data_IF_800713343533
#
_entry.id   IF_800713343533
#
_cell.length_a   1.000
_cell.length_b   1.000
_cell.length_c   1.000
_cell.angle_alpha   90.00
_cell.angle_beta   90.00
_cell.angle_gamma   90.00
#
_symmetry.space_group_name_H-M   'P 1'
#
loop_
_entity.id
_entity.type
_entity.pdbx_description
1 polymer ?
#
# COMPACT_ATOMS: atom_id res chain seq x y z
N UNK A 1 17.04 13.87 -9.28
CA UNK A 1 17.70 14.00 -10.13
C UNK A 1 18.03 12.99 -10.67
N UNK A 2 17.95 12.80 -11.96
CA UNK A 2 18.15 11.26 -12.61
C UNK A 2 19.39 10.78 -13.07
N UNK A 3 19.78 9.81 -13.31
CA UNK A 3 20.92 9.05 -13.33
C UNK A 3 21.74 9.68 -14.86
N UNK A 4 20.57 9.62 -15.39
CA UNK A 4 20.79 10.23 -17.30
C UNK A 4 20.97 11.62 -17.19
N UNK A 5 20.48 12.51 -16.02
CA UNK A 5 20.67 13.94 -15.90
C UNK A 5 22.20 13.80 -15.52
N UNK A 6 22.97 13.35 -15.09
CA UNK A 6 24.60 13.41 -13.76
C UNK A 6 25.53 12.86 -15.29
N UNK A 7 24.49 11.60 -16.18
CA UNK A 7 25.57 11.21 -17.35
C UNK A 7 25.54 12.36 -18.16
N UNK A 8 24.62 13.34 -18.16
CA UNK A 8 24.98 14.36 -19.40
C UNK A 8 25.60 15.41 -18.57
N UNK A 9 25.71 16.05 -17.58
CA UNK A 9 26.50 16.79 -16.58
C UNK A 9 27.79 16.15 -17.16
N UNK A 10 28.11 15.13 -16.54
CA UNK A 10 29.57 14.67 -16.57
C UNK A 10 29.99 14.67 -18.30
N UNK A 11 29.53 14.23 -19.09
CA UNK A 11 29.36 14.58 -20.65
C UNK A 11 29.89 15.93 -20.69
N UNK A 12 29.22 16.44 -20.58
CA UNK A 12 29.25 18.39 -20.86
C UNK A 12 30.20 18.64 -20.01
N UNK A 13 30.93 18.63 -18.67
CA UNK A 13 31.95 18.94 -17.95
C UNK A 13 33.18 18.53 -18.83
N UNK A 14 33.07 17.30 -18.90
CA UNK A 14 34.10 16.35 -19.85
C UNK A 14 34.68 17.09 -20.99
N UNK A 15 33.58 17.42 -21.68
CA UNK A 15 33.80 18.17 -23.31
C UNK A 15 34.23 19.63 -23.21
N UNK A 16 34.44 20.18 -21.37
CA UNK A 16 34.97 22.05 -21.55
C UNK A 16 36.69 21.59 -20.96
N UNK A 17 37.04 20.43 -20.65
CA UNK A 17 38.03 20.52 -19.95
C UNK A 17 39.22 19.58 -20.84
N UNK A 18 40.51 20.20 -21.13
CA UNK A 18 41.43 19.53 -22.19
C UNK A 18 41.83 18.12 -21.53
N UNK A 19 41.89 18.08 -20.03
CA UNK A 19 42.35 16.57 -19.70
C UNK A 19 41.01 15.69 -19.87
N UNK A 20 40.50 15.91 -20.76
CA UNK A 20 39.22 14.82 -20.52
C UNK A 20 39.65 13.05 -20.05
N UNK A 21 40.85 12.60 -20.79
CA UNK A 21 41.38 10.90 -20.29
C UNK A 21 41.24 10.76 -18.92
N UNK A 22 41.75 11.79 -18.70
CA UNK A 22 42.51 11.99 -16.97
C UNK A 22 41.18 11.96 -16.12
N UNK A 23 39.72 12.80 -15.94
CA UNK A 23 38.45 12.37 -15.77
C UNK A 23 38.05 11.46 -15.81
N UNK A 24 38.03 10.64 -17.18
CA UNK A 24 37.82 9.23 -17.23
C UNK A 24 37.70 7.84 -16.84
N UNK A 25 39.38 7.92 -16.69
CA UNK A 25 40.16 7.71 -16.05
C UNK A 25 40.18 7.13 -14.05
N UNK A 26 39.72 8.68 -13.82
CA UNK A 26 39.84 8.92 -12.08
C UNK A 26 38.83 7.68 -11.78
N UNK A 27 39.72 6.70 -11.21
CA UNK A 27 38.83 5.76 -9.68
C UNK A 27 37.91 5.93 -9.08
N UNK A 28 37.69 7.33 -8.59
CA UNK A 28 36.68 7.92 -7.45
C UNK A 28 35.18 8.34 -8.42
N UNK A 29 35.56 8.69 -9.79
CA UNK A 29 34.32 9.13 -10.18
C UNK A 29 33.75 7.62 -11.15
N UNK A 30 34.57 6.81 -11.12
CA UNK A 30 33.80 5.35 -11.78
C UNK A 30 33.19 4.51 -10.36
N UNK A 31 33.68 5.03 -9.55
CA UNK A 31 33.14 3.94 -8.56
C UNK A 31 31.79 5.25 -8.03
N UNK A 32 31.92 6.38 -8.00
CA UNK A 32 30.82 7.32 -7.48
C UNK A 32 29.35 6.69 -8.60
N UNK A 33 29.80 6.52 -9.70
CA UNK A 33 28.87 6.27 -11.25
C UNK A 33 28.32 5.04 -10.67
N UNK A 34 29.20 4.15 -10.60
CA UNK A 34 28.87 3.11 -10.64
C UNK A 34 27.97 2.58 -9.23
N UNK A 35 28.12 3.49 -7.96
CA UNK A 35 27.23 2.92 -6.62
C UNK A 35 26.14 3.96 -7.22
N UNK A 36 26.25 4.98 -7.95
CA UNK A 36 24.84 5.78 -9.01
C UNK A 36 23.90 4.94 -9.36
N UNK A 37 24.27 3.72 -10.55
CA UNK A 37 24.04 2.71 -11.14
C UNK A 37 23.28 1.67 -10.49
N UNK A 38 24.11 1.56 -9.66
CA UNK A 38 23.52 0.52 -8.14
C UNK A 38 22.45 0.62 -7.99
N UNK A 39 22.60 2.12 -7.20
CA UNK A 39 21.03 2.91 -6.55
C UNK A 39 20.31 3.09 -7.69
N UNK A 40 20.00 2.78 -8.62
CA UNK A 40 19.09 3.06 -9.92
C UNK A 40 18.14 1.68 -9.48
N UNK A 41 17.42 1.67 -8.99
CA UNK A 41 16.04 0.70 -8.79
C UNK A 41 16.02 0.56 -10.48
N UNK A 42 16.08 -0.35 -11.07
CA UNK A 42 16.18 -0.95 -12.24
C UNK A 42 14.34 -1.05 -12.13
N UNK A 43 13.41 -0.35 -12.83
CA UNK A 43 11.93 -0.47 -13.29
C UNK A 43 11.86 -1.84 -13.60
N UNK A 44 11.69 -3.07 -12.87
CA UNK A 44 10.80 -3.94 -13.66
C UNK A 44 9.54 -3.82 -14.29
N UNK A 45 9.37 -4.49 -15.52
CA UNK A 45 8.39 -4.08 -16.26
C UNK A 45 7.13 -3.21 -15.56
N UNK A 46 6.83 -2.27 -16.24
CA UNK A 46 5.72 -1.07 -15.63
C UNK A 46 4.22 -1.68 -16.32
N UNK A 47 3.49 -2.84 -15.66
CA UNK A 47 2.17 -3.35 -16.43
C UNK A 47 1.43 -2.18 -16.19
N UNK A 48 0.59 -1.54 -16.85
CA UNK A 48 -0.30 -0.97 -17.28
C UNK A 48 -1.29 -1.36 -16.53
N UNK A 49 -1.45 -0.96 -15.59
CA UNK A 49 -3.02 -1.42 -14.46
C UNK A 49 -4.22 -0.69 -14.81
N UNK A 50 -5.35 -1.45 -15.69
CA UNK A 50 -6.51 -1.07 -15.48
C UNK A 50 -7.68 -0.71 -14.53
N UNK A 51 -7.61 -0.08 -13.69
CA UNK A 51 -8.39 -0.22 -12.80
C UNK A 51 -9.63 0.61 -12.96
N UNK A 52 -10.10 1.01 -14.04
CA UNK A 52 -11.85 1.48 -14.30
C UNK A 52 -12.89 0.70 -14.11
N UNK A 53 -12.62 -1.02 -14.20
CA UNK A 53 -13.57 -2.13 -13.91
C UNK A 53 -13.66 -2.17 -12.72
N UNK A 54 -12.59 -1.70 -11.36
CA UNK A 54 -12.90 -1.62 -10.40
C UNK A 54 -13.59 -0.54 -10.01
N UNK A 55 -13.14 0.95 -10.91
CA UNK A 55 -14.03 1.97 -10.03
C UNK A 55 -15.33 1.86 -11.22
N UNK A 56 -15.75 1.61 -12.14
CA UNK A 56 -17.21 1.48 -12.18
C UNK A 56 -18.00 0.09 -11.59
N UNK A 57 -17.58 -1.23 -10.76
CA UNK A 57 -18.46 -1.84 -10.05
C UNK A 57 -18.48 -0.65 -8.71
N UNK A 58 -17.71 -0.06 -7.96
CA UNK A 58 -17.97 0.83 -6.75
C UNK A 58 -18.59 1.26 -7.44
N UNK A 59 -18.95 2.11 -8.25
CA UNK A 59 -20.22 3.14 -8.86
C UNK A 59 -21.78 2.16 -8.89
N UNK A 60 -21.60 1.28 -9.84
CA UNK A 60 -22.48 0.17 -9.13
C UNK A 60 -22.91 -0.11 -8.13
N UNK A 61 -22.44 -0.28 -6.69
CA UNK A 61 -22.52 -0.14 -5.99
C UNK A 61 -23.56 0.41 -4.74
N UNK A 62 -23.08 2.07 -5.92
CA UNK A 62 -23.92 3.37 -5.57
C UNK A 62 -22.83 4.00 -4.20
N UNK A 63 -24.08 4.11 -3.31
CA UNK A 63 -23.63 5.58 -2.19
C UNK A 63 -23.05 4.24 -0.96
N UNK A 64 -21.72 4.87 -0.56
CA UNK A 64 -20.98 4.50 0.78
C UNK A 64 -22.17 3.53 1.81
N UNK A 65 -23.00 4.66 2.26
CA UNK A 65 -23.93 4.36 3.36
C UNK A 65 -25.23 3.81 2.93
N UNK A 66 -25.52 3.26 1.85
CA UNK A 66 -26.24 2.15 1.58
C UNK A 66 -25.63 0.25 1.58
N UNK A 67 -24.50 0.44 1.34
CA UNK A 67 -23.92 -0.94 1.07
C UNK A 67 -24.23 -1.58 2.43
N UNK A 68 -24.40 -2.94 1.90
CA UNK A 68 -24.47 -4.04 3.14
C UNK A 68 -23.01 -4.22 3.51
N UNK A 69 -23.19 -4.77 4.75
CA UNK A 69 -21.89 -4.99 5.41
C UNK A 69 -20.63 -5.86 4.79
N UNK A 70 -20.74 -6.64 3.48
CA UNK A 70 -19.98 -7.26 3.19
C UNK A 70 -19.35 -6.32 1.92
N UNK A 71 -20.56 -6.08 1.30
CA UNK A 71 -20.13 -4.81 0.39
C UNK A 71 -19.02 -3.74 0.57
N UNK A 72 -19.18 -3.29 2.01
CA UNK A 72 -18.28 -2.32 2.56
C UNK A 72 -17.00 -2.54 3.55
N UNK A 73 -17.48 -3.41 3.82
CA UNK A 73 -16.03 -4.39 4.32
C UNK A 73 -14.72 -4.32 2.97
N UNK A 74 -15.90 -4.94 1.65
CA UNK A 74 -14.69 -4.87 0.59
C UNK A 74 -14.32 -3.91 0.02
N UNK A 75 -15.15 -2.90 -0.14
CA UNK A 75 -14.81 -1.37 -0.20
C UNK A 75 -14.04 -0.89 0.63
N UNK A 76 -13.91 -0.76 2.06
CA UNK A 76 -12.94 -0.19 2.77
C UNK A 76 -11.90 -0.91 2.64
N UNK A 77 -11.26 -2.33 2.89
CA UNK A 77 -10.23 -2.83 2.63
C UNK A 77 -9.52 -2.45 1.50
N UNK A 78 -10.40 -2.53 0.20
CA UNK A 78 -9.65 -2.27 -0.78
C UNK A 78 -9.40 -0.82 -1.37
N UNK A 79 -10.30 0.32 -0.74
CA UNK A 79 -9.69 1.81 -0.50
C UNK A 79 -8.03 1.85 0.15
N UNK A 80 -8.15 0.98 1.51
CA UNK A 80 -7.43 1.50 2.24
C UNK A 80 -5.83 0.71 1.86
N UNK A 81 -6.07 -0.69 0.99
CA UNK A 81 -5.00 -1.12 0.04
C UNK A 81 -4.75 0.08 -0.74
N UNK A 82 -5.53 0.25 -1.70
CA UNK A 82 -5.19 1.39 -2.68
C UNK A 82 -4.56 2.91 -2.47
N UNK A 83 -5.30 3.40 -1.53
CA UNK A 83 -4.70 4.98 -1.25
C UNK A 83 -3.72 4.81 -0.12
N UNK A 84 -3.83 4.17 0.86
CA UNK A 84 -2.64 3.68 1.52
C UNK A 84 -1.36 2.46 1.61
N UNK A 85 -1.56 2.56 0.09
CA UNK A 85 -0.22 1.49 -0.13
C UNK A 85 -0.37 0.00 0.84
N UNK A 86 -1.35 0.18 1.59
CA UNK A 86 -1.50 -1.41 2.55
C UNK A 86 -1.66 -2.49 2.27
N UNK A 87 -0.52 -4.13 2.58
CA UNK A 87 -1.27 -4.78 2.54
C UNK A 87 -1.87 -5.70 3.07
N UNK A 88 -2.72 -6.61 3.08
CA UNK A 88 -3.96 -7.64 3.42
C UNK A 88 -3.40 -7.49 5.33
N UNK A 89 -1.93 -8.10 5.45
CA UNK A 89 -1.07 -7.84 6.68
C UNK A 89 -1.34 -6.29 7.55
N UNK A 90 -0.75 -5.54 6.82
CA UNK A 90 -0.92 -4.28 7.39
C UNK A 90 -2.43 -3.89 7.95
N UNK A 91 -3.29 -3.86 6.75
CA UNK A 91 -4.67 -3.58 6.98
C UNK A 91 -4.83 -4.43 8.47
N UNK A 92 -4.82 -6.04 8.37
CA UNK A 92 -5.18 -6.11 9.89
C UNK A 92 -4.30 -6.11 11.12
N UNK A 93 -2.82 -4.84 10.91
CA UNK A 93 -2.82 -4.73 11.94
C UNK A 93 -2.85 -3.18 12.45
N UNK A 94 -3.98 -2.92 11.59
CA UNK A 94 -4.52 -1.63 12.05
C UNK A 94 -4.86 -1.72 13.42
N UNK A 95 -4.39 -0.72 14.13
CA UNK A 95 -4.99 -0.41 15.82
C UNK A 95 -6.05 0.62 15.89
N UNK A 96 -7.59 0.24 15.74
CA UNK A 96 -8.71 1.08 15.80
C UNK A 96 -8.55 2.07 16.65
N UNK A 97 -8.29 1.61 17.92
CA UNK A 97 -8.51 2.74 19.06
C UNK A 97 -7.36 4.11 18.72
N UNK A 98 -6.29 3.77 17.68
CA UNK A 98 -5.50 4.61 17.23
C UNK A 98 -6.00 5.49 16.20
N UNK A 99 -7.06 4.79 15.52
CA UNK A 99 -7.46 4.85 14.00
C UNK A 99 -8.38 6.59 14.12
N UNK A 100 -7.82 7.70 13.26
CA UNK A 100 -8.54 8.46 13.44
C UNK A 100 -9.08 9.92 12.44
N UNK A 101 -10.10 10.43 12.51
CA UNK A 101 -10.46 10.75 11.34
C UNK A 101 -10.54 12.22 11.89
N UNK A 102 -9.77 13.29 11.60
CA UNK A 102 -9.29 15.20 11.72
C UNK A 102 -9.21 15.89 10.35
N UNK A 103 -10.49 16.83 10.30
CA UNK A 103 -9.55 17.44 9.04
C UNK A 103 -9.87 16.40 7.89
N UNK A 104 -10.40 16.15 7.39
CA UNK A 104 -10.98 15.16 5.94
C UNK A 104 -9.41 13.97 6.04
N UNK A 105 -8.42 13.81 7.17
CA UNK A 105 -7.70 12.98 6.94
C UNK A 105 -7.94 12.10 8.08
N UNK A 106 -7.95 10.68 7.19
CA UNK A 106 -7.67 9.47 8.21
C UNK A 106 -6.26 9.47 8.51
N UNK A 107 -5.76 9.28 9.59
CA UNK A 107 -4.57 8.73 10.53
C UNK A 107 -4.91 7.02 11.10
N UNK A 108 -4.35 6.62 10.57
CA UNK A 108 -4.47 5.22 10.88
C UNK A 108 -2.95 4.84 11.70
N UNK A 109 -2.46 3.25 12.94
CA UNK A 109 -1.22 3.23 13.35
C UNK A 109 -1.41 1.53 12.80
N UNK A 110 -0.20 0.85 12.29
CA UNK A 110 -0.49 -0.58 11.97
C UNK A 110 0.82 -1.03 12.90
N UNK A 111 0.75 -1.50 13.76
CA UNK A 111 1.66 -2.16 14.58
C UNK A 111 2.39 -3.47 14.29
N UNK A 112 3.65 -2.94 14.49
CA UNK A 112 4.31 -4.81 14.00
C UNK A 112 4.65 -5.21 12.66
N UNK A 113 4.28 -4.18 11.82
CA UNK A 113 4.64 -4.52 10.33
C UNK A 113 5.23 -5.59 9.97
N UNK A 114 5.29 -6.00 8.73
CA UNK A 114 6.36 -6.96 8.41
C UNK A 114 7.99 -6.40 8.36
N UNK A 115 7.74 -5.13 8.23
CA UNK A 115 9.11 -4.12 8.11
C UNK A 115 9.94 -4.05 9.30
N UNK A 116 10.91 -3.91 9.54
CA UNK A 116 11.72 -3.23 10.80
C UNK A 116 12.67 -2.61 10.25
N UNK A 117 12.85 -2.01 11.30
CA UNK A 117 13.94 -0.78 11.66
C UNK A 117 15.33 -1.52 12.18
N UNK A 118 16.47 -1.38 12.15
CA UNK A 118 17.41 -2.05 12.84
C UNK A 118 17.71 -3.18 13.40
N UNK A 119 16.52 -4.04 13.08
CA UNK A 119 16.34 -5.40 13.43
C UNK A 119 15.17 -5.37 14.12
N UNK A 120 14.40 -3.93 14.87
CA UNK A 120 13.46 -4.02 15.62
C UNK A 120 12.15 -3.91 14.69
N UNK A 121 11.10 -4.61 15.56
CA UNK A 121 9.85 -4.02 14.90
C UNK A 121 9.26 -2.78 15.26
N UNK A 122 8.58 -2.09 14.45
CA UNK A 122 7.87 -0.95 14.29
C UNK A 122 6.68 -0.30 14.58
N UNK A 123 5.97 0.90 14.74
CA UNK A 123 4.62 1.59 14.94
C UNK A 123 5.17 2.29 13.29
N UNK A 124 3.66 1.84 12.28
CA UNK A 124 3.58 2.59 11.31
C UNK A 124 2.55 3.55 10.89
N UNK A 125 2.91 4.61 11.12
CA UNK A 125 1.66 5.87 10.82
C UNK A 125 1.64 5.68 9.57
N UNK A 126 0.34 5.56 9.08
CA UNK A 126 -0.35 6.07 7.61
C UNK A 126 -1.46 6.71 7.59
N UNK A 127 -1.58 8.04 6.81
CA UNK A 127 -2.36 9.02 6.61
C UNK A 127 -2.99 8.83 5.26
N UNK A 128 -4.25 9.16 4.90
CA UNK A 128 -4.93 9.03 3.65
C UNK A 128 -5.83 9.99 3.83
N UNK A 129 -5.58 11.16 2.90
CA UNK A 129 -6.47 12.27 2.84
C UNK A 129 -7.79 11.69 2.15
N UNK A 130 -8.53 12.31 1.99
CA UNK A 130 -10.26 12.12 1.53
C UNK A 130 -9.95 12.18 0.12
N UNK A 131 -10.62 11.55 -0.58
CA UNK A 131 -11.55 11.97 -1.83
C UNK A 131 -12.59 12.69 -2.25
N UNK A 132 -12.22 13.95 -3.40
CA UNK A 132 -13.58 14.67 -3.85
C UNK A 132 -14.74 13.46 -4.23
N UNK A 133 -14.75 12.23 -5.02
CA UNK A 133 -15.30 11.23 -5.19
C UNK A 133 -16.47 10.66 -3.91
N UNK A 134 -17.35 11.18 -3.27
CA UNK A 134 -17.54 10.32 -2.44
C UNK A 134 -18.00 8.68 -2.53
N UNK A 135 -17.83 8.32 -3.97
CA UNK A 135 -17.32 6.91 -4.35
C UNK A 135 -16.46 6.25 -4.17
N UNK A 136 -15.63 6.71 -4.09
CA UNK A 136 -14.04 6.43 -3.97
C UNK A 136 -13.56 6.97 -3.35
N UNK A 137 -14.15 7.53 -1.82
CA UNK A 137 -13.66 8.12 -0.58
C UNK A 137 -13.10 7.44 0.12
N UNK A 138 -11.79 6.99 0.35
CA UNK A 138 -11.22 6.02 1.83
C UNK A 138 -11.93 6.80 3.29
N UNK A 139 -11.95 8.02 3.61
CA UNK A 139 -11.95 8.58 4.81
C UNK A 139 -14.03 7.81 4.95
N UNK A 140 -14.46 8.72 4.25
CA UNK A 140 -16.11 8.51 4.06
C UNK A 140 -16.27 6.80 4.17
N UNK A 141 -15.37 5.78 3.80
CA UNK A 141 -15.66 4.45 3.50
C UNK A 141 -15.16 3.55 5.12
N UNK A 142 -14.69 4.28 5.65
CA UNK A 142 -13.66 3.85 7.22
C UNK A 142 -14.21 4.52 8.22
N UNK A 143 -15.11 6.04 8.00
CA UNK A 143 -16.25 6.38 8.67
C UNK A 143 -17.62 5.65 9.27
N UNK A 144 -17.79 5.26 7.68
CA UNK A 144 -19.24 4.62 7.83
C UNK A 144 -18.89 3.03 8.47
N UNK A 145 -17.91 2.47 7.87
CA UNK A 145 -17.40 0.74 8.40
C UNK A 145 -17.26 0.78 9.88
N UNK A 146 -16.67 2.07 10.55
CA UNK A 146 -16.66 2.02 12.05
C UNK A 146 -18.19 2.19 12.53
N UNK A 147 -18.54 2.83 12.20
CA UNK A 147 -20.18 3.06 12.33
C UNK A 147 -20.99 1.80 12.40
N UNK A 148 -20.98 0.91 11.61
CA UNK A 148 -21.57 -0.27 11.34
C UNK A 148 -20.86 -1.40 11.80
N UNK A 149 -19.72 -1.96 11.97
CA UNK A 149 -18.92 -2.58 12.13
C UNK A 149 -18.23 -2.96 13.10
N UNK A 150 -17.13 -1.90 12.84
CA UNK A 150 -16.10 -1.67 14.29
C UNK A 150 -16.28 -0.45 15.62
N UNK A 151 -18.00 -0.76 15.65
CA UNK A 151 -18.23 -0.07 16.74
C UNK A 151 -18.26 -0.32 18.17
N UNK A 152 -17.67 -1.47 18.59
CA UNK A 152 -17.67 -2.16 19.18
C UNK A 152 -16.01 -2.83 19.53
N UNK A 153 -15.60 -2.21 21.01
CA UNK A 153 -13.91 -2.99 21.11
C UNK A 153 -13.66 -4.63 20.88
N UNK A 154 -12.65 -4.89 19.97
CA UNK A 154 -12.54 -6.43 20.07
C UNK A 154 -10.98 -6.74 19.96
N UNK A 155 -10.56 -6.79 20.73
CA UNK A 155 -9.19 -6.76 21.35
C UNK A 155 -8.59 -8.16 21.19
N UNK A 156 -7.21 -8.49 20.51
CA UNK A 156 -6.63 -9.24 20.06
C UNK A 156 -4.98 -9.63 20.51
N UNK A 157 -4.59 -10.03 21.54
CA UNK A 157 -2.59 -9.95 21.50
C UNK A 157 -2.27 -10.23 19.95
N UNK A 158 -1.05 -9.54 19.47
CA UNK A 158 -0.35 -9.42 18.62
C UNK A 158 0.21 -10.46 18.41
N UNK A 159 0.20 -11.49 16.72
CA UNK A 159 0.56 -12.46 16.41
C UNK A 159 1.89 -12.95 16.78
N UNK A 160 2.59 -12.59 16.87
CA UNK A 160 4.26 -12.16 17.14
C UNK A 160 4.59 -12.08 18.23
N UNK A 161 3.83 -10.90 19.11
CA UNK A 161 4.08 -10.39 20.62
C UNK A 161 2.52 -10.25 21.12
N UNK A 162 2.25 -11.59 22.10
CA UNK A 162 1.36 -11.74 22.95
C UNK A 162 1.60 -10.48 24.09
N UNK A 163 2.27 -9.34 24.62
CA UNK A 163 2.48 -8.25 25.61
C UNK A 163 1.75 -6.94 24.65
N UNK A 164 1.88 -7.27 23.57
CA UNK A 164 0.62 -6.20 22.52
C UNK A 164 -0.70 -6.61 22.47
N UNK A 165 -1.45 -5.76 22.91
CA UNK A 165 -2.69 -6.31 22.72
C UNK A 165 -3.04 -5.05 21.53
N UNK A 166 -3.90 -5.63 20.21
CA UNK A 166 -4.52 -4.40 19.20
C UNK A 166 -5.62 -4.27 19.10
N UNK A 167 -6.61 -3.05 19.67
CA UNK A 167 -8.10 -2.88 18.98
C UNK A 167 -8.11 -3.56 17.29
N UNK A 168 -8.98 -4.43 17.07
CA UNK A 168 -8.36 -4.48 15.73
C UNK A 168 -9.53 -3.70 14.46
N UNK A 169 -9.19 -3.07 14.11
CA UNK A 169 -10.26 -2.06 12.70
C UNK A 169 -11.29 -3.34 11.77
N UNK A 170 -10.15 -4.65 11.10
CA UNK A 170 -11.15 -5.48 10.37
C UNK A 170 -11.58 -6.06 11.09
N UNK A 171 -13.11 -6.10 11.40
CA UNK A 171 -13.97 -6.57 11.56
C UNK A 171 -14.86 -8.24 10.75
N UNK A 172 -15.19 -9.16 11.61
CA UNK A 172 -15.72 -10.20 10.54
C UNK A 172 -17.49 -9.79 10.37
N UNK A 173 -17.66 -9.89 9.33
CA UNK A 173 -19.30 -9.35 8.14
C UNK A 173 -20.44 -10.31 9.21
N UNK A 174 -19.89 -11.44 9.67
CA UNK A 174 -20.95 -12.32 10.68
C UNK A 174 -21.26 -11.72 11.77
N UNK A 175 -20.27 -11.42 12.72
CA UNK A 175 -19.99 -11.53 14.46
C UNK A 175 -18.72 -10.47 13.99
N UNK A 176 -18.85 -9.09 14.00
CA UNK A 176 -18.35 -8.43 14.44
C UNK A 176 -16.99 -8.20 16.02
N UNK A 177 -17.66 -9.16 17.07
CA UNK A 177 -16.65 -9.59 17.95
C UNK A 177 -15.19 -10.08 17.34
N UNK A 178 -15.30 -10.42 16.32
CA UNK A 178 -13.72 -11.04 15.99
C UNK A 178 -13.46 -10.14 14.38
N UNK A 179 -12.15 -10.14 14.73
CA UNK A 179 -11.14 -9.68 13.70
C UNK A 179 -11.26 -10.76 12.33
N UNK A 180 -11.32 -10.02 11.00
CA UNK A 180 -11.22 -10.69 10.11
C UNK A 180 -9.68 -11.56 9.92
N UNK A 181 -9.26 -12.11 9.68
CA UNK A 181 -7.85 -12.92 9.07
C UNK A 181 -7.45 -12.01 7.92
N UNK A 182 -6.18 -12.40 7.95
CA UNK A 182 -5.33 -11.78 6.64
C UNK A 182 -5.63 -12.61 4.98
N UNK A 183 -6.02 -13.50 5.01
CA UNK A 183 -6.58 -14.51 4.12
C UNK A 183 -7.66 -13.52 3.84
N UNK A 184 -8.93 -13.40 4.54
CA UNK A 184 -10.33 -13.02 4.34
C UNK A 184 -10.22 -11.46 3.70
N UNK A 185 -9.38 -10.63 4.51
CA UNK A 185 -8.86 -9.41 3.78
C UNK A 185 -8.49 -9.68 2.57
N UNK A 186 -7.63 -10.40 2.63
CA UNK A 186 -7.22 -10.35 0.93
C UNK A 186 -7.70 -11.09 -0.34
N UNK A 187 -8.82 -11.72 0.44
CA UNK A 187 -9.78 -11.98 -0.27
C UNK A 187 -10.89 -10.99 -0.85
N UNK A 188 -11.26 -9.81 0.37
CA UNK A 188 -12.18 -8.89 -0.02
C UNK A 188 -11.47 -8.00 -0.83
N UNK A 189 -10.12 -7.37 -0.63
CA UNK A 189 -9.04 -6.82 -1.64
C UNK A 189 -9.12 -7.22 -2.98
N UNK A 190 -8.72 -8.73 -3.22
CA UNK A 190 -8.96 -9.22 -4.74
C UNK A 190 -10.00 -9.48 -4.99
N UNK A 191 -11.60 -9.55 -3.93
CA UNK A 191 -12.93 -9.89 -5.04
C UNK A 191 -13.28 -8.36 -6.12
N UNK A 192 -12.80 -7.14 -5.46
CA UNK A 192 -12.68 -6.12 -6.23
C UNK A 192 -11.51 -6.17 -7.45
N UNK A 193 -10.07 -6.68 -7.48
CA UNK A 193 -9.33 -6.69 -8.21
C UNK A 193 -9.09 -7.91 -9.35
N UNK A 194 -10.33 -8.96 -8.62
CA UNK A 194 -10.40 -9.93 -10.08
C UNK A 194 -10.99 -9.31 -11.18
N UNK A 195 -11.72 -8.13 -11.49
CA UNK A 195 -11.81 -7.84 -12.16
C UNK A 195 -11.19 -6.94 -13.40
N UNK A 196 -9.69 -6.87 -12.80
CA UNK A 196 -8.05 -6.16 -14.03
C UNK A 196 -8.07 -7.72 -14.90
N UNK A 197 -9.26 -8.32 -15.34
CA UNK A 197 -9.30 -9.19 -16.10
C UNK A 197 -9.78 -8.88 -18.01
N UNK A 198 -8.09 -8.29 -18.15
CA UNK A 198 -7.70 -8.31 -19.84
C UNK A 198 -6.79 -9.29 -19.79
N UNK A 199 -6.17 -9.41 -20.97
CA UNK A 199 -5.82 -10.68 -21.42
C UNK A 199 -3.87 -10.73 -21.21
N UNK A 200 -3.48 -10.21 -20.63
CA UNK A 200 -1.60 -10.26 -20.30
C UNK A 200 -0.97 -10.47 -19.24
N UNK A 201 -2.03 -11.08 -17.88
CA UNK A 201 -1.56 -11.25 -16.48
C UNK A 201 -1.84 -12.78 -15.97
N UNK A 202 -2.33 -13.63 -16.63
CA UNK A 202 -2.65 -15.33 -16.38
C UNK A 202 -1.06 -15.74 -15.95
N UNK A 203 0.36 -16.01 -16.56
CA UNK A 203 1.58 -16.49 -16.01
C UNK A 203 1.80 -16.15 -14.41
N UNK A 204 1.82 -14.92 -14.37
CA UNK A 204 2.25 -14.21 -13.21
C UNK A 204 1.66 -14.62 -11.56
N UNK A 205 0.23 -15.07 -11.86
CA UNK A 205 -0.62 -15.33 -10.46
C UNK A 205 -0.05 -16.90 -10.29
N UNK A 206 0.09 -17.67 -11.34
CA UNK A 206 0.17 -18.57 -10.69
C UNK A 206 1.40 -19.27 -10.34
N UNK A 207 2.51 -18.61 -10.14
CA UNK A 207 4.18 -18.92 -10.04
C UNK A 207 4.38 -18.15 -8.99
N UNK A 208 3.64 -17.94 -7.87
CA UNK A 208 4.52 -17.03 -6.71
C UNK A 208 5.62 -16.35 -6.75
N UNK A 209 5.91 -15.38 -8.02
CA UNK A 209 7.14 -14.63 -8.09
C UNK A 209 6.69 -13.11 -7.47
N UNK A 210 5.71 -13.06 -6.44
CA UNK A 210 5.77 -11.36 -5.87
C UNK A 210 6.24 -11.53 -4.87
N UNK A 211 7.23 -12.41 -4.34
CA UNK A 211 8.35 -12.84 -2.74
C UNK A 211 9.46 -12.87 -3.32
N UNK A 212 10.19 -12.36 -4.60
CA UNK A 212 11.55 -12.07 -5.11
C UNK A 212 11.38 -11.25 -6.31
N UNK A 213 11.20 -9.93 -6.15
CA UNK A 213 11.06 -8.88 -6.87
C UNK A 213 11.38 -7.51 -5.35
#
# INVERSE_FOLDING_TARGET
MSVNTIKAYKSAITSLVEDSEEIDSSQCLKEFLSAINDTEIKSFVRPTIDISPVILRLREWGRTQELDIRQLTSKTCWLLALFGFLRASDIHRIDDSRTTIYNVILKMVIIDPKEKRNGKSIERPCEINEHLDPILCPVLACKIYKGKVAYDLCSLPHTNNNAITVNMLSRNTRNHKYPLSVDIITRHIHNLSILYRDRLIRPYLRLGLLGRL
#
